data_IF_340266396915
#
_entry.id   IF_340266396915
#
_cell.length_a   1.000
_cell.length_b   1.000
_cell.length_c   1.000
_cell.angle_alpha   90.00
_cell.angle_beta   90.00
_cell.angle_gamma   90.00
#
_symmetry.space_group_name_H-M   'P 1'
#
loop_
_entity.id
_entity.type
_entity.pdbx_description
1 polymer ?
#
# COMPACT_ATOMS: atom_id res chain seq x y z
N UNK A 1 -3.88 -76.26 -8.71
CA UNK A 1 -4.58 -76.12 -7.15
C UNK A 1 -3.56 -75.21 -6.75
N UNK A 2 -3.37 -73.99 -7.01
CA UNK A 2 -3.92 -72.22 -6.44
C UNK A 2 -3.38 -71.71 -7.59
N UNK A 3 -4.09 -70.92 -8.52
CA UNK A 3 -3.66 -70.03 -9.59
C UNK A 3 -4.36 -68.93 -9.17
N UNK A 4 -3.85 -67.76 -9.51
CA UNK A 4 -4.60 -66.20 -9.01
C UNK A 4 -5.29 -65.56 -7.97
N UNK A 5 -4.47 -64.96 -7.47
CA UNK A 5 -4.84 -64.13 -6.27
C UNK A 5 -3.65 -63.11 -5.43
N UNK A 6 -3.15 -62.47 -6.65
CA UNK A 6 -2.20 -60.90 -6.58
C UNK A 6 -2.41 -60.20 -7.75
N UNK A 7 -3.01 -59.55 -8.37
CA UNK A 7 -3.12 -58.81 -9.37
C UNK A 7 -4.31 -57.79 -9.34
N UNK A 8 -4.70 -57.17 -8.23
CA UNK A 8 -6.17 -56.64 -7.80
C UNK A 8 -5.74 -55.53 -7.19
N UNK A 9 -4.68 -55.02 -6.74
CA UNK A 9 -4.20 -54.10 -5.21
C UNK A 9 -3.53 -53.14 -5.62
N UNK A 10 -3.14 -52.73 -6.99
CA UNK A 10 -2.34 -51.79 -7.70
C UNK A 10 -2.81 -50.75 -8.82
N UNK A 11 -3.99 -50.49 -8.31
CA UNK A 11 -4.93 -49.31 -9.34
C UNK A 11 -5.92 -48.36 -9.23
N UNK A 12 -6.14 -48.16 -7.68
CA UNK A 12 -7.18 -47.34 -7.18
C UNK A 12 -5.77 -46.10 -6.36
N UNK A 13 -4.71 -46.04 -6.78
CA UNK A 13 -3.41 -45.07 -5.92
C UNK A 13 -3.26 -43.79 -7.07
N UNK A 14 -3.66 -44.04 -8.12
CA UNK A 14 -3.30 -42.82 -9.10
C UNK A 14 -4.19 -42.14 -9.86
N UNK A 15 -5.55 -41.58 -9.04
CA UNK A 15 -6.76 -41.33 -9.77
C UNK A 15 -7.43 -40.04 -8.80
N UNK A 16 -6.33 -39.40 -7.55
CA UNK A 16 -6.66 -38.38 -7.01
C UNK A 16 -5.83 -37.17 -7.62
N UNK A 17 -6.42 -36.91 -8.42
CA UNK A 17 -6.31 -35.39 -8.56
C UNK A 17 -5.61 -34.42 -8.00
N UNK A 18 -4.88 -34.22 -9.01
CA UNK A 18 -4.52 -32.65 -8.91
C UNK A 18 -5.39 -32.01 -8.73
N UNK A 19 -6.21 -31.78 -8.10
CA UNK A 19 -7.22 -30.13 -7.96
C UNK A 19 -5.92 -29.50 -7.15
N UNK A 20 -5.37 -28.73 -7.97
CA UNK A 20 -4.80 -27.69 -7.75
C UNK A 20 -5.59 -26.77 -7.43
N UNK A 21 -5.84 -26.56 -5.38
CA UNK A 21 -6.06 -25.72 -5.33
C UNK A 21 -5.70 -24.05 -5.39
N UNK A 22 -5.75 -23.16 -6.31
CA UNK A 22 -5.98 -22.27 -6.52
C UNK A 22 -6.21 -22.01 -5.58
N UNK A 23 -5.70 -21.29 -4.59
CA UNK A 23 -5.66 -20.33 -3.38
C UNK A 23 -6.24 -19.07 -4.03
N UNK A 24 -7.23 -18.77 -4.63
CA UNK A 24 -7.81 -17.83 -4.97
C UNK A 24 -8.16 -16.68 -3.67
N UNK A 25 -6.21 -16.22 -3.63
CA UNK A 25 -6.90 -15.31 -1.89
C UNK A 25 -7.44 -14.04 -2.39
N UNK A 26 -8.76 -14.57 -1.75
CA UNK A 26 -10.24 -13.66 -1.34
C UNK A 26 -9.45 -12.63 -0.99
N UNK A 27 -9.40 -11.66 -1.65
CA UNK A 27 -9.08 -10.01 -0.80
C UNK A 27 -9.63 -10.14 0.33
N UNK A 28 -8.70 -9.78 1.57
CA UNK A 28 -9.11 -9.34 2.88
C UNK A 28 -10.23 -8.73 2.73
N UNK A 29 -11.37 -9.18 3.34
CA UNK A 29 -12.15 -7.69 3.37
C UNK A 29 -11.37 -6.96 4.19
N UNK A 30 -10.64 -5.63 3.67
CA UNK A 30 -10.31 -5.00 4.22
C UNK A 30 -11.60 -4.47 4.66
N UNK A 31 -11.57 -4.81 6.14
CA UNK A 31 -12.24 -3.15 6.58
C UNK A 31 -11.59 -2.20 6.57
N UNK A 32 -11.81 -1.24 6.02
CA UNK A 32 -11.13 -0.01 5.90
C UNK A 32 -10.33 0.01 6.80
N UNK A 33 -8.79 0.66 7.32
CA UNK A 33 -8.32 0.54 8.33
C UNK A 33 -8.96 1.28 9.42
N UNK A 34 -9.03 0.86 10.77
CA UNK A 34 -9.59 1.73 11.86
C UNK A 34 -8.29 3.06 11.73
N UNK A 35 -9.35 4.44 11.80
CA UNK A 35 -8.68 5.43 11.49
C UNK A 35 -8.04 5.87 12.88
N UNK A 36 -8.46 4.92 14.03
CA UNK A 36 -7.73 4.92 15.41
C UNK A 36 -6.87 3.73 15.51
N UNK A 37 -6.77 2.91 14.79
CA UNK A 37 -5.51 1.99 14.49
C UNK A 37 -4.19 2.50 13.95
N UNK A 38 -4.89 3.06 12.62
CA UNK A 38 -3.52 3.43 12.18
C UNK A 38 -2.87 5.18 13.00
N UNK A 39 -3.84 5.81 13.48
CA UNK A 39 -3.63 6.92 13.91
C UNK A 39 -2.78 6.41 15.42
N UNK A 40 -2.93 5.64 16.07
CA UNK A 40 -1.64 4.86 17.27
C UNK A 40 -0.93 4.44 16.72
N UNK A 41 -0.53 3.83 15.45
CA UNK A 41 0.63 3.46 15.14
C UNK A 41 1.58 4.18 14.75
N UNK A 42 1.13 5.65 13.80
CA UNK A 42 1.76 6.35 13.34
C UNK A 42 2.38 7.47 14.56
N UNK A 43 1.46 7.76 15.41
CA UNK A 43 2.13 8.59 16.86
C UNK A 43 3.21 7.90 17.40
N UNK A 44 2.90 6.29 17.75
CA UNK A 44 4.02 5.29 18.58
C UNK A 44 5.22 5.41 17.67
N UNK A 45 5.08 5.36 15.81
CA UNK A 45 6.51 5.33 15.01
C UNK A 45 7.12 6.48 15.32
N UNK A 46 6.52 7.42 16.51
CA UNK A 46 6.92 9.10 15.47
C UNK A 46 7.00 9.78 14.61
N UNK A 47 5.88 9.52 13.66
CA UNK A 47 5.78 9.79 12.36
C UNK A 47 5.01 11.24 12.68
N UNK A 48 4.00 11.14 13.51
CA UNK A 48 3.14 12.38 14.17
C UNK A 48 3.56 12.84 15.63
N UNK A 49 3.56 14.31 15.63
CA UNK A 49 4.51 14.95 16.69
C UNK A 49 3.68 15.95 17.51
N UNK A 50 3.70 15.55 18.62
CA UNK A 50 2.76 16.19 19.80
C UNK A 50 2.33 17.76 19.57
N UNK A 51 3.48 18.82 19.27
CA UNK A 51 3.80 20.26 19.37
C UNK A 51 3.41 20.38 18.10
N UNK A 52 2.80 19.24 17.26
CA UNK A 52 2.48 20.08 15.79
C UNK A 52 0.46 19.71 15.81
N UNK A 53 -0.24 20.11 14.77
CA UNK A 53 -1.06 19.90 14.83
C UNK A 53 -1.95 19.05 13.56
N UNK A 54 -2.28 17.87 13.56
CA UNK A 54 -2.70 17.27 12.28
C UNK A 54 -3.79 17.49 11.90
N UNK A 55 -4.07 17.75 10.54
CA UNK A 55 -4.98 18.87 9.77
C UNK A 55 -4.93 17.74 8.97
N UNK A 56 -4.35 16.97 7.88
CA UNK A 56 -4.57 15.69 6.61
C UNK A 56 -4.35 14.18 7.90
N UNK A 57 -4.61 13.03 7.35
CA UNK A 57 -4.95 12.09 7.78
C UNK A 57 -5.97 11.42 7.09
N UNK A 58 -5.40 10.72 5.98
CA UNK A 58 -6.08 9.44 5.37
C UNK A 58 -5.75 7.99 5.21
N UNK A 59 -6.03 7.20 4.84
CA UNK A 59 -5.92 5.76 4.29
C UNK A 59 -5.82 6.35 2.90
N UNK A 60 -5.01 5.99 2.00
CA UNK A 60 -4.87 6.21 0.38
C UNK A 60 -5.54 5.07 -0.25
N UNK A 61 -4.40 4.17 0.03
CA UNK A 61 -4.76 2.64 -0.59
C UNK A 61 -3.64 1.51 -0.28
N UNK A 62 -3.61 0.66 -0.70
CA UNK A 62 -3.12 -0.52 0.09
C UNK A 62 -1.60 -1.24 -1.63
N UNK A 63 -0.82 -0.92 -0.84
CA UNK A 63 -0.07 -1.22 -2.41
C UNK A 63 0.42 -2.95 -2.18
N UNK A 64 0.31 -3.32 -3.19
CA UNK A 64 0.31 -4.98 -3.23
C UNK A 64 2.10 -5.01 -3.75
N UNK A 65 2.86 -5.57 -3.12
CA UNK A 65 4.36 -5.89 -3.34
C UNK A 65 4.44 -7.29 -2.97
N UNK A 66 5.07 -8.42 -3.55
CA UNK A 66 5.46 -9.65 -3.20
C UNK A 66 3.98 -10.60 -3.20
N UNK A 67 2.61 -10.21 -3.40
CA UNK A 67 1.27 -10.76 -2.74
C UNK A 67 1.15 -9.94 -1.25
N UNK A 68 1.85 -9.68 -0.72
CA UNK A 68 1.51 -8.42 0.54
C UNK A 68 1.18 -7.56 0.57
N UNK A 69 0.10 -6.56 1.20
CA UNK A 69 -0.80 -5.68 1.30
C UNK A 69 -0.08 -4.92 2.09
N UNK A 70 0.40 -3.43 1.48
CA UNK A 70 0.96 -2.05 2.44
C UNK A 70 0.04 -1.30 2.52
N UNK A 71 -0.59 -0.78 3.68
CA UNK A 71 -1.30 0.48 3.45
C UNK A 71 -0.27 1.58 3.52
N UNK A 72 -1.03 2.89 2.73
CA UNK A 72 -0.49 3.92 2.45
C UNK A 72 -1.30 4.82 3.05
N UNK A 73 -0.54 5.90 4.28
CA UNK A 73 -1.39 6.60 4.48
C UNK A 73 -0.71 8.25 4.23
N UNK A 74 -1.38 9.42 3.55
CA UNK A 74 -1.22 10.59 3.20
C UNK A 74 -1.66 11.19 5.26
N UNK A 75 -0.59 11.88 5.63
CA UNK A 75 -0.41 12.45 6.96
C UNK A 75 -0.03 14.21 6.69
N UNK A 76 -0.77 15.17 6.77
CA UNK A 76 -0.53 16.71 7.16
C UNK A 76 -0.22 16.96 8.39
N UNK A 77 0.26 17.84 9.09
CA UNK A 77 1.05 18.67 10.23
C UNK A 77 0.61 20.51 9.77
N UNK A 78 0.38 20.71 10.90
CA UNK A 78 1.15 22.56 11.15
C UNK A 78 1.89 22.65 12.29
N UNK A 79 2.90 23.24 11.62
CA UNK A 79 3.31 24.00 12.95
C UNK A 79 2.71 24.98 13.60
N UNK A 80 2.66 24.77 14.83
CA UNK A 80 1.91 25.42 15.81
C UNK A 80 2.27 27.37 16.41
N UNK A 81 1.60 28.66 16.04
CA UNK A 81 2.28 29.61 16.11
C UNK A 81 2.95 29.89 15.07
N UNK A 82 3.35 29.43 14.19
CA UNK A 82 4.13 30.12 12.73
C UNK A 82 2.90 31.41 11.93
N UNK A 83 3.58 32.33 12.00
CA UNK A 83 3.06 33.44 11.29
C UNK A 83 2.52 32.97 9.81
N UNK A 84 3.33 32.30 9.22
CA UNK A 84 3.01 31.55 8.08
C UNK A 84 3.00 30.03 8.33
N UNK A 85 1.86 29.48 8.14
CA UNK A 85 1.41 27.89 8.17
C UNK A 85 2.32 27.30 7.45
N UNK A 86 3.46 26.59 8.10
CA UNK A 86 4.17 25.63 7.67
C UNK A 86 3.76 24.16 7.74
N UNK A 87 3.13 24.24 6.58
CA UNK A 87 2.61 22.22 6.34
C UNK A 87 3.84 21.30 5.81
N UNK A 88 3.45 20.19 7.18
CA UNK A 88 5.10 18.84 6.93
C UNK A 88 3.61 17.97 5.86
N UNK A 89 3.97 17.75 5.03
CA UNK A 89 2.71 16.77 4.39
C UNK A 89 3.90 15.44 3.93
N UNK A 90 3.87 14.45 4.76
CA UNK A 90 4.13 12.97 4.46
C UNK A 90 3.13 11.91 3.83
N UNK A 91 3.89 10.96 2.49
CA UNK A 91 2.98 9.93 2.48
C UNK A 91 4.25 8.78 3.46
N UNK A 92 3.56 8.14 3.96
CA UNK A 92 3.79 6.83 4.99
C UNK A 92 3.37 5.47 4.62
N UNK A 93 4.27 4.76 4.53
CA UNK A 93 4.34 3.11 4.03
C UNK A 93 4.29 2.22 5.22
N UNK A 94 3.50 1.66 5.14
CA UNK A 94 3.38 0.45 6.58
C UNK A 94 3.92 -1.19 5.94
N UNK A 95 4.04 -1.87 6.74
CA UNK A 95 4.31 -3.29 6.34
C UNK A 95 2.78 -4.37 7.09
N UNK A 96 2.70 -4.91 6.38
CA UNK A 96 1.59 -6.10 6.94
C UNK A 96 1.82 -6.12 8.15
N UNK A 97 2.69 -6.05 8.90
CA UNK A 97 2.92 -6.04 10.23
C UNK A 97 2.32 -5.03 10.91
N UNK A 98 1.98 -4.05 9.92
CA UNK A 98 1.53 -2.53 10.85
C UNK A 98 2.66 -1.69 11.41
N UNK A 99 4.46 -1.90 10.56
CA UNK A 99 5.22 -1.49 11.19
C UNK A 99 5.79 -0.58 9.93
N UNK A 100 6.28 0.65 10.15
CA UNK A 100 6.64 1.64 9.37
C UNK A 100 7.94 0.79 8.56
N UNK A 101 7.43 1.14 7.21
CA UNK A 101 9.02 1.23 6.20
C UNK A 101 9.25 2.09 5.77
N UNK A 102 8.68 3.17 5.59
CA UNK A 102 8.97 4.17 4.50
C UNK A 102 8.16 5.84 4.58
N UNK A 103 8.43 6.86 4.79
CA UNK A 103 8.14 8.17 4.92
C UNK A 103 8.91 9.25 4.10
N UNK A 104 7.87 9.28 3.33
CA UNK A 104 8.66 10.54 2.23
C UNK A 104 7.53 12.16 2.64
N UNK A 105 8.49 12.85 2.48
CA UNK A 105 8.05 14.83 2.68
C UNK A 105 8.06 14.88 1.32
N UNK A 106 6.91 15.55 1.06
CA UNK A 106 6.09 16.05 0.19
C UNK A 106 5.89 17.27 0.16
N UNK A 107 6.26 18.67 -0.69
CA UNK A 107 5.48 19.65 -0.44
C UNK A 107 4.50 20.49 -1.63
N UNK A 108 4.31 19.85 -2.68
CA UNK A 108 3.02 20.42 -3.99
C UNK A 108 2.32 19.11 -4.14
N UNK A 109 1.97 18.03 -4.36
CA UNK A 109 1.25 17.35 -5.00
C UNK A 109 1.23 16.22 -3.94
N UNK A 110 -0.64 15.95 -3.67
CA UNK A 110 -1.20 14.61 -3.11
C UNK A 110 -1.15 13.55 -3.70
N UNK A 111 -0.93 12.23 -3.10
CA UNK A 111 -1.07 10.63 -3.45
C UNK A 111 -2.43 10.38 -3.82
N UNK A 112 -2.58 9.86 -5.09
CA UNK A 112 -4.14 9.55 -5.80
C UNK A 112 -4.19 8.52 -5.36
N UNK A 113 -3.71 7.07 -5.94
CA UNK A 113 -4.38 6.06 -5.76
C UNK A 113 -3.07 4.70 -5.68
N UNK A 114 -2.89 3.70 -5.55
CA UNK A 114 -2.49 2.76 -5.85
C UNK A 114 -2.32 1.27 -6.98
N UNK A 115 -1.84 1.09 -7.77
CA UNK A 115 -1.52 -0.15 -8.81
C UNK A 115 -0.32 -0.91 -8.47
N UNK A 116 -0.77 -1.90 -8.03
CA UNK A 116 0.46 -3.09 -7.32
C UNK A 116 1.18 -2.55 -6.50
N UNK A 117 2.59 -2.24 -6.79
CA UNK A 117 3.31 -1.69 -6.08
C UNK A 117 3.65 -0.23 -6.35
N UNK A 118 2.83 0.45 -7.08
CA UNK A 118 3.10 1.90 -7.55
C UNK A 118 1.77 2.93 -6.62
N UNK A 119 2.47 3.59 -6.46
CA UNK A 119 1.86 4.84 -5.45
C UNK A 119 1.96 5.86 -7.15
N UNK A 120 0.91 6.28 -7.14
CA UNK A 120 0.28 7.49 -8.51
C UNK A 120 0.08 8.95 -7.70
N UNK A 121 0.73 9.81 -7.83
CA UNK A 121 0.47 11.26 -7.50
C UNK A 121 -0.24 12.18 -8.47
N UNK A 122 -0.50 13.03 -7.74
CA UNK A 122 -1.69 14.22 -8.59
C UNK A 122 -0.20 14.96 -9.19
N UNK A 123 0.19 15.30 -10.65
CA UNK A 123 1.09 16.05 -11.10
C UNK A 123 2.14 15.88 -10.93
N UNK A 124 3.53 16.43 -10.69
CA UNK A 124 4.98 16.29 -10.58
C UNK A 124 5.23 16.71 -9.27
N UNK A 125 5.77 15.70 -8.22
CA UNK A 125 6.16 15.99 -7.06
C UNK A 125 7.32 16.07 -6.63
N UNK A 126 7.33 17.41 -5.49
CA UNK A 126 8.93 18.00 -4.74
C UNK A 126 9.19 16.80 -3.89
N UNK A 127 10.23 16.38 -3.80
CA UNK A 127 10.53 15.34 -2.47
C UNK A 127 11.57 16.14 -2.16
N UNK A 128 11.98 16.21 -0.43
CA UNK A 128 12.67 17.35 0.07
C UNK A 128 13.51 18.51 -0.64
N UNK A 129 12.58 19.53 -1.69
CA UNK A 129 13.17 20.42 -1.77
C UNK A 129 14.01 20.07 -3.26
N UNK A 130 13.90 18.91 -3.64
CA UNK A 130 14.65 18.91 -5.07
C UNK A 130 13.82 19.00 -6.55
N UNK A 131 14.19 19.36 -7.75
CA UNK A 131 13.73 19.18 -8.99
C UNK A 131 12.93 18.05 -9.02
N UNK A 132 11.64 18.45 -9.39
CA UNK A 132 10.80 17.43 -9.50
C UNK A 132 10.90 16.23 -9.95
N UNK A 133 10.03 14.98 -9.49
CA UNK A 133 11.33 13.92 -9.34
C UNK A 133 10.32 13.00 -10.51
N UNK A 134 9.18 12.96 -10.35
CA UNK A 134 7.77 12.53 -11.46
C UNK A 134 6.33 12.76 -10.83
N UNK A 135 5.95 11.30 -11.01
CA UNK A 135 3.92 11.19 -10.53
C UNK A 135 4.11 9.85 -9.93
N UNK A 136 5.33 8.91 -10.42
CA UNK A 136 4.84 7.35 -10.07
C UNK A 136 5.46 6.87 -9.10
N UNK A 137 5.61 6.52 -7.55
CA UNK A 137 6.51 6.17 -7.01
C UNK A 137 6.61 4.48 -6.72
N UNK A 138 7.89 3.47 -7.82
CA UNK A 138 7.76 2.38 -7.49
C UNK A 138 8.57 1.50 -6.37
N UNK A 139 7.79 1.12 -5.64
CA UNK A 139 8.19 0.24 -4.25
C UNK A 139 8.93 -1.28 -4.44
N UNK A 140 9.90 -1.57 -4.18
CA UNK A 140 10.65 -2.86 -4.09
C UNK A 140 11.43 -2.75 -2.82
N UNK A 141 11.81 -4.12 -2.54
CA UNK A 141 12.57 -4.37 -1.18
C UNK A 141 11.49 -4.21 -0.15
N UNK A 142 10.21 -5.08 -0.30
CA UNK A 142 9.37 -4.87 0.73
C UNK A 142 8.81 -3.40 1.07
N UNK A 143 9.18 -2.37 0.08
CA UNK A 143 8.51 -0.58 0.58
C UNK A 143 9.65 -0.17 0.70
N UNK A 144 11.05 -0.82 1.35
CA UNK A 144 12.26 -0.04 1.72
C UNK A 144 12.80 0.59 0.48
N UNK A 145 12.95 0.46 -0.21
CA UNK A 145 13.27 0.91 -2.05
C UNK A 145 12.28 1.72 -2.67
N UNK A 146 12.12 3.25 -3.23
CA UNK A 146 11.47 4.03 -3.81
C UNK A 146 12.52 4.57 -5.09
N UNK A 147 11.42 4.13 -6.11
CA UNK A 147 12.24 4.25 -7.37
C UNK A 147 11.26 5.40 -7.89
N UNK A 148 11.32 6.38 -8.76
CA UNK A 148 10.18 7.42 -9.08
C UNK A 148 10.71 7.51 -10.63
N UNK A 149 9.25 7.75 -11.12
CA UNK A 149 9.34 7.74 -12.56
C UNK A 149 8.25 8.59 -13.12
N UNK A 150 7.96 8.78 -14.36
CA UNK A 150 6.89 10.06 -14.83
C UNK A 150 5.65 8.81 -15.98
N UNK A 151 4.80 9.25 -15.53
CA UNK A 151 3.47 8.93 -16.77
C UNK A 151 2.97 10.21 -16.78
N UNK A 152 2.27 10.30 -17.88
CA UNK A 152 1.22 11.28 -18.44
C UNK A 152 0.01 11.58 -17.53
N UNK A 153 -0.56 12.59 -17.23
CA UNK A 153 -1.71 12.07 -16.33
C UNK A 153 -2.88 11.45 -17.29
N UNK A 154 -3.27 11.85 -18.55
CA UNK A 154 -4.01 11.39 -19.32
C UNK A 154 -3.83 9.89 -19.61
N UNK A 155 -2.47 9.11 -19.12
CA UNK A 155 -1.91 7.59 -19.07
C UNK A 155 -2.38 7.05 -17.78
N UNK A 156 -3.06 7.78 -17.13
CA UNK A 156 -3.32 7.34 -15.80
C UNK A 156 -3.79 6.21 -15.88
N UNK A 157 -3.55 4.75 -15.49
CA UNK A 157 -4.17 3.89 -14.81
C UNK A 157 -5.40 3.67 -14.14
N UNK A 158 -6.38 3.09 -13.93
CA UNK A 158 -7.27 2.68 -13.06
C UNK A 158 -6.77 2.07 -11.98
N UNK A 159 -7.68 2.61 -10.71
CA UNK A 159 -6.41 1.97 -9.26
C UNK A 159 -7.07 0.55 -9.03
N UNK A 160 -6.68 -0.16 -8.27
CA UNK A 160 -6.31 -1.32 -7.76
C UNK A 160 -8.37 -1.29 -7.31
N UNK A 161 -8.47 -2.65 -8.09
CA UNK A 161 -10.22 -2.93 -7.87
C UNK A 161 -10.33 -3.33 -6.08
N UNK A 162 -10.99 -2.61 -5.69
CA UNK A 162 -11.02 -3.00 -4.22
C UNK A 162 -11.10 -1.57 -3.20
N UNK A 163 -10.11 -0.16 -3.74
CA UNK A 163 -10.00 0.77 -2.54
C UNK A 163 -10.70 2.16 -3.48
N UNK A 164 -11.97 2.03 -4.29
CA UNK A 164 -12.40 3.57 -4.46
C UNK A 164 -13.47 3.91 -3.40
N UNK A 165 -13.08 4.24 -2.17
CA UNK A 165 -13.93 5.19 -1.76
C UNK A 165 -13.36 6.61 -1.80
N UNK A 166 -13.78 7.43 -3.39
CA UNK A 166 -13.76 8.87 -3.28
C UNK A 166 -14.46 9.20 -2.51
N UNK A 167 -14.56 9.78 -1.29
CA UNK A 167 -15.34 11.04 -0.60
C UNK A 167 -15.14 12.51 -1.54
N UNK A 168 -15.55 12.57 -2.02
CA UNK A 168 -16.16 13.90 -2.12
C UNK A 168 -16.45 14.41 -0.83
N UNK A 169 -16.09 15.55 -0.20
CA UNK A 169 -15.93 16.31 0.67
C UNK A 169 -16.02 17.96 -0.04
#
# INVERSE_FOLDING_TARGET
MIRHFIALLSVIIVMFTHIGYRVQAKQPTTTPDDRTSLFQILFKAGVLHKDRQLVHFSHVCNLQIKGKWFPVVDVMELVKGATTPRGINKIVVLNPARILVQTIEYTTERPLFCKYNQLFVFGNIMIDNTLPEGNVFSFTNEGHHVEISQVDINELPLPNTGETNFILQ
#
